data_IF_926008199683
#
_entry.id   IF_926008199683
#
_cell.length_a   1.000
_cell.length_b   1.000
_cell.length_c   1.000
_cell.angle_alpha   90.00
_cell.angle_beta   90.00
_cell.angle_gamma   90.00
#
_symmetry.space_group_name_H-M   'P 1'
#
loop_
_entity.id
_entity.type
_entity.pdbx_description
1 polymer ?
#
# COMPACT_ATOMS: atom_id res chain seq x y z
N UNK A 1 -31.14 -1.60 7.20
CA UNK A 1 -30.40 -1.99 6.85
C UNK A 1 -29.97 -2.66 7.85
N UNK A 2 -29.40 -4.57 7.75
CA UNK A 2 -28.58 -5.05 9.30
C UNK A 2 -27.34 -4.75 9.52
N UNK A 3 -27.14 -4.16 10.32
CA UNK A 3 -26.03 -3.67 11.07
C UNK A 3 -24.64 -4.70 10.24
N UNK A 4 -25.29 -5.88 10.65
CA UNK A 4 -24.01 -7.17 10.27
C UNK A 4 -23.80 -7.07 8.75
N UNK A 5 -24.80 -6.93 7.37
CA UNK A 5 -24.85 -6.88 6.36
C UNK A 5 -23.88 -5.33 6.00
N UNK A 6 -23.66 -4.54 6.53
CA UNK A 6 -23.30 -3.03 6.75
C UNK A 6 -21.70 -3.42 6.93
N UNK A 7 -21.29 -4.22 8.47
CA UNK A 7 -19.68 -3.95 8.42
C UNK A 7 -19.77 -5.37 7.26
N UNK A 8 -20.16 -6.30 7.17
CA UNK A 8 -20.00 -7.45 5.87
C UNK A 8 -19.35 -6.53 4.29
N UNK A 9 -20.56 -5.18 4.19
CA UNK A 9 -20.23 -4.87 2.62
C UNK A 9 -19.13 -3.95 3.13
N UNK A 10 -18.85 -2.99 4.05
CA UNK A 10 -17.31 -2.44 4.45
C UNK A 10 -16.28 -3.52 4.35
N UNK A 11 -16.45 -4.08 5.14
CA UNK A 11 -15.11 -5.00 4.87
C UNK A 11 -14.66 -5.71 3.62
N UNK A 12 -15.29 -6.38 2.59
CA UNK A 12 -15.11 -6.20 1.19
C UNK A 12 -15.08 -4.75 0.80
N UNK A 13 -16.04 -3.61 0.86
CA UNK A 13 -15.06 -2.40 0.25
C UNK A 13 -13.55 -2.14 0.51
N UNK A 14 -13.32 -1.87 1.60
CA UNK A 14 -12.12 -1.58 2.02
C UNK A 14 -11.06 -2.54 1.78
N UNK A 15 -11.27 -3.85 1.69
CA UNK A 15 -9.86 -4.72 0.81
C UNK A 15 -10.16 -4.62 -0.48
N UNK A 16 -10.89 -4.29 -1.11
CA UNK A 16 -11.49 -4.40 -2.79
C UNK A 16 -10.58 -2.75 -2.84
N UNK A 17 -10.57 -2.10 -2.18
CA UNK A 17 -10.11 -0.54 -2.45
C UNK A 17 -8.40 -0.45 -1.96
N UNK A 18 -8.35 -1.03 -0.87
CA UNK A 18 -6.45 -1.40 -0.90
C UNK A 18 -5.92 -2.20 -1.41
N UNK A 19 -6.93 -3.27 -2.10
CA UNK A 19 -5.89 -4.21 -3.13
C UNK A 19 -5.78 -3.39 -4.54
N UNK A 20 -6.70 -2.34 -4.98
CA UNK A 20 -6.71 -1.83 -6.01
C UNK A 20 -6.35 -0.18 -6.22
N UNK A 21 -6.28 0.44 -5.09
CA UNK A 21 -5.54 1.73 -5.28
C UNK A 21 -4.42 1.53 -4.30
N UNK A 22 -3.98 0.78 -3.46
CA UNK A 22 -2.46 0.66 -2.77
C UNK A 22 -1.68 -0.34 -2.93
N UNK A 23 -2.20 -1.58 -2.54
CA UNK A 23 -1.67 -3.04 -3.58
C UNK A 23 -0.95 -2.78 -5.06
N UNK A 24 -1.87 -2.81 -5.91
CA UNK A 24 -1.85 -2.71 -7.60
C UNK A 24 -1.15 -1.30 -7.91
N UNK A 25 0.01 -0.49 -7.00
CA UNK A 25 0.45 0.56 -7.58
C UNK A 25 1.82 -0.03 -7.57
N UNK A 26 2.87 1.57 -7.49
CA UNK A 26 3.89 1.82 -7.45
C UNK A 26 5.03 0.82 -6.05
N UNK A 27 3.95 0.64 -4.98
CA UNK A 27 4.80 -0.11 -3.53
C UNK A 27 4.77 -1.71 -4.53
N UNK A 28 4.30 -2.13 -4.99
CA UNK A 28 4.44 -3.43 -5.56
C UNK A 28 5.55 -3.43 -6.55
N UNK A 29 6.08 -2.53 -7.39
CA UNK A 29 7.13 -2.73 -7.90
C UNK A 29 8.39 -2.44 -7.00
N UNK A 30 8.05 -1.57 -5.41
CA UNK A 30 9.14 -1.70 -4.57
C UNK A 30 9.17 -3.35 -3.74
N UNK A 31 7.96 -3.78 -3.74
CA UNK A 31 8.18 -4.56 -2.85
C UNK A 31 8.59 -6.52 -3.41
N UNK A 32 8.02 -5.97 -4.76
CA UNK A 32 8.48 -7.19 -5.72
C UNK A 32 10.32 -7.20 -6.34
N UNK A 33 10.91 -7.15 -5.81
CA UNK A 33 12.13 -7.07 -5.96
C UNK A 33 13.09 -8.30 -5.70
N UNK A 34 13.90 -8.56 -6.12
CA UNK A 34 14.63 -10.00 -5.83
C UNK A 34 14.91 -10.05 -4.35
N UNK A 35 14.52 -10.51 -3.36
CA UNK A 35 14.58 -10.97 -1.96
C UNK A 35 16.19 -11.81 -1.69
N UNK A 36 17.54 -11.62 -1.14
CA UNK A 36 18.57 -12.34 -1.07
C UNK A 36 18.26 -13.75 -0.30
N UNK A 37 18.59 -14.90 -0.64
CA UNK A 37 19.05 -15.90 0.38
C UNK A 37 20.10 -15.72 1.25
N UNK A 38 19.75 -16.08 2.72
CA UNK A 38 20.60 -16.25 3.77
C UNK A 38 20.67 -18.12 4.30
N UNK A 39 21.89 -18.43 4.97
CA UNK A 39 22.06 -19.54 5.09
C UNK A 39 22.16 -19.41 6.86
N UNK A 40 22.70 -18.24 7.45
CA UNK A 40 22.98 -18.08 8.77
C UNK A 40 21.25 -18.33 9.00
N UNK A 41 20.02 -17.29 8.90
CA UNK A 41 18.93 -17.13 9.04
C UNK A 41 18.67 -15.64 9.76
N UNK A 42 19.90 -15.04 10.40
CA UNK A 42 19.67 -13.90 10.91
C UNK A 42 20.68 -13.11 10.14
N UNK A 43 20.45 -12.86 8.78
CA UNK A 43 21.20 -12.10 7.69
C UNK A 43 22.46 -11.50 7.62
N UNK A 44 23.24 -11.89 9.14
CA UNK A 44 25.02 -11.81 9.22
C UNK A 44 25.81 -12.33 7.74
N UNK A 45 25.12 -12.38 6.82
CA UNK A 45 25.87 -13.85 5.84
C UNK A 45 25.32 -12.74 4.51
N UNK A 46 24.17 -11.63 4.76
CA UNK A 46 24.03 -10.74 3.64
C UNK A 46 24.23 -9.51 3.52
N UNK A 47 24.77 -8.81 2.47
CA UNK A 47 24.37 -7.56 2.41
C UNK A 47 24.65 -6.82 1.27
N UNK A 48 24.37 -5.65 0.57
CA UNK A 48 24.68 -4.90 -0.29
C UNK A 48 25.78 -4.11 -0.70
N UNK A 49 26.10 -3.71 -1.67
CA UNK A 49 27.33 -3.27 -1.98
C UNK A 49 26.91 -2.11 -3.59
N UNK A 50 26.86 -0.94 -2.81
CA UNK A 50 26.42 0.23 -3.31
C UNK A 50 27.52 0.48 -4.65
N UNK A 51 27.51 1.90 -5.34
CA UNK A 51 28.01 1.90 -6.32
C UNK A 51 29.38 2.99 -5.26
N UNK A 52 29.51 2.97 -4.67
CA UNK A 52 30.52 3.58 -3.70
C UNK A 52 31.67 2.49 -3.24
N UNK A 53 31.50 1.23 -2.92
CA UNK A 53 32.01 0.15 -2.73
C UNK A 53 31.64 -0.36 -0.91
N UNK A 54 30.28 0.72 -0.88
CA UNK A 54 30.14 0.67 0.48
C UNK A 54 29.02 -0.82 1.01
N UNK A 55 29.83 -1.52 1.45
CA UNK A 55 29.27 -2.70 2.29
C UNK A 55 28.44 -2.32 3.42
N UNK A 56 26.98 -2.76 3.25
CA UNK A 56 25.75 -2.10 4.11
C UNK A 56 24.88 -3.87 4.33
N UNK A 57 25.22 -3.90 6.07
CA UNK A 57 24.48 -5.01 6.04
C UNK A 57 22.60 -5.41 5.67
N UNK A 58 22.32 -6.40 5.32
CA UNK A 58 20.85 -6.58 4.42
C UNK A 58 19.87 -5.95 5.69
N UNK A 59 19.85 -5.97 7.02
CA UNK A 59 19.37 -5.34 8.22
C UNK A 59 19.32 -4.36 8.04
N UNK A 60 20.03 -3.55 7.76
CA UNK A 60 20.73 -1.55 7.30
C UNK A 60 19.85 -1.27 6.25
N UNK A 61 20.11 -2.08 5.01
CA UNK A 61 19.25 -1.94 3.71
C UNK A 61 17.48 -0.84 3.73
N UNK A 62 17.38 0.05 3.24
CA UNK A 62 16.13 0.28 2.90
C UNK A 62 15.52 -0.59 1.95
N UNK A 63 14.58 -1.95 2.57
CA UNK A 63 13.72 -2.51 1.63
C UNK A 63 11.83 -2.81 2.01
N UNK A 64 11.40 -3.35 1.46
CA UNK A 64 10.23 -3.64 2.30
C UNK A 64 9.98 -5.20 2.61
N UNK A 65 10.00 -5.81 3.86
CA UNK A 65 10.12 -7.53 3.59
C UNK A 65 8.22 -7.68 3.31
N UNK A 66 8.02 -8.93 3.55
CA UNK A 66 6.25 -9.73 3.35
C UNK A 66 5.97 -9.22 4.35
N UNK A 67 6.36 -9.04 5.67
CA UNK A 67 5.99 -8.97 6.99
C UNK A 67 5.52 -7.41 6.74
N UNK A 68 6.20 -6.69 6.57
CA UNK A 68 5.74 -4.87 6.79
C UNK A 68 5.08 -4.85 5.46
N UNK A 69 4.59 -5.46 4.30
CA UNK A 69 3.48 -5.19 3.42
C UNK A 69 2.30 -5.60 3.93
N UNK A 70 2.84 -6.91 5.00
CA UNK A 70 1.13 -7.90 5.55
C UNK A 70 0.78 -6.73 6.51
N UNK A 71 1.90 -6.19 7.32
CA UNK A 71 1.06 -5.10 8.31
C UNK A 71 1.06 -3.88 7.75
N UNK A 72 1.54 -3.06 6.77
CA UNK A 72 0.58 -2.10 5.98
C UNK A 72 -0.47 -2.16 5.49
N UNK A 73 -0.62 -3.38 4.58
CA UNK A 73 -2.12 -3.75 3.72
C UNK A 73 -2.90 -4.30 4.89
N UNK A 74 -2.62 -4.70 6.83
CA UNK A 74 -3.62 -4.85 7.64
C UNK A 74 -3.91 -3.88 7.93
N UNK A 75 -2.99 -2.54 7.83
CA UNK A 75 -2.99 -1.13 8.57
C UNK A 75 -4.37 -0.70 8.06
N UNK A 76 -4.16 -0.75 6.31
CA UNK A 76 -5.10 0.61 5.49
C UNK A 76 -6.29 -0.42 5.38
N UNK A 77 -6.77 -1.33 5.54
CA UNK A 77 -7.76 -2.24 5.18
C UNK A 77 -8.52 -1.87 6.57
N UNK A 78 -8.08 -2.19 7.87
CA UNK A 78 -8.87 -1.24 8.93
C UNK A 78 -8.86 0.07 8.82
N UNK A 79 -8.18 0.86 8.47
CA UNK A 79 -8.43 2.15 8.18
C UNK A 79 -9.64 2.33 7.32
N UNK A 80 -9.52 2.12 6.01
CA UNK A 80 -11.14 2.14 5.22
C UNK A 80 -12.08 1.63 5.53
N UNK A 81 -12.42 -0.08 6.45
CA UNK A 81 -13.20 0.10 7.09
C UNK A 81 -13.71 0.67 8.26
N UNK A 82 -12.86 1.43 9.00
CA UNK A 82 -13.38 2.60 9.88
C UNK A 82 -14.57 3.67 9.07
N UNK A 83 -13.44 3.97 8.14
CA UNK A 83 -13.71 5.08 7.44
C UNK A 83 -15.16 4.66 7.05
N UNK A 84 -15.65 3.80 6.41
CA UNK A 84 -17.28 3.39 5.79
C UNK A 84 -17.92 3.09 7.27
N UNK A 85 -17.72 2.32 8.56
CA UNK A 85 -18.25 2.52 9.52
C UNK A 85 -18.35 3.97 10.36
N UNK A 86 -17.73 4.90 10.35
CA UNK A 86 -17.56 5.66 11.00
C UNK A 86 -17.51 7.17 10.50
N UNK A 87 -17.63 7.34 9.26
CA UNK A 87 -17.43 8.23 8.25
C UNK A 87 -18.47 9.67 9.28
N UNK A 88 -19.51 9.32 9.63
CA UNK A 88 -20.36 10.55 10.81
C UNK A 88 -19.98 10.94 11.94
N UNK A 89 -18.64 10.03 12.57
CA UNK A 89 -18.26 10.18 13.55
C UNK A 89 -17.64 12.03 13.51
N UNK A 90 -17.98 12.99 14.55
CA UNK A 90 -17.32 14.13 14.96
C UNK A 90 -15.77 14.40 14.74
N UNK A 91 -15.43 12.82 15.49
CA UNK A 91 -13.28 13.08 16.12
C UNK A 91 -13.29 12.58 14.06
N UNK A 92 -13.35 12.01 13.54
CA UNK A 92 -13.17 11.50 12.25
C UNK A 92 -13.64 12.38 10.99
N UNK A 93 -14.52 12.72 11.35
CA UNK A 93 -14.52 14.34 10.60
C UNK A 93 -13.39 15.44 10.77
N UNK A 94 -13.07 15.46 11.65
CA UNK A 94 -12.20 16.87 12.09
C UNK A 94 -11.00 16.39 11.82
N UNK A 95 -10.34 15.11 11.79
CA UNK A 95 -9.31 14.38 11.24
C UNK A 95 -9.27 15.00 9.72
N UNK A 96 -10.22 14.88 8.76
CA UNK A 96 -10.58 14.47 7.81
C UNK A 96 -10.49 16.19 7.17
N UNK A 97 -11.01 16.62 7.70
CA UNK A 97 -11.02 18.38 7.53
C UNK A 97 -9.63 18.70 7.23
N UNK A 98 -8.62 18.21 8.05
CA UNK A 98 -7.00 18.82 9.04
C UNK A 98 -6.45 18.56 7.73
N UNK A 99 -6.74 16.95 7.32
CA UNK A 99 -5.62 16.52 6.27
C UNK A 99 -6.16 16.75 4.90
N UNK A 100 -7.30 16.92 4.58
CA UNK A 100 -7.53 17.97 3.21
C UNK A 100 -6.97 18.98 3.08
N UNK A 101 -6.70 19.92 3.83
CA UNK A 101 -5.90 20.94 4.05
C UNK A 101 -4.84 20.52 3.40
N UNK A 102 -3.99 19.60 3.81
CA UNK A 102 -2.55 18.69 3.44
C UNK A 102 -2.18 18.39 2.59
N UNK A 103 -3.72 17.29 1.65
CA UNK A 103 -3.60 17.05 0.43
C UNK A 103 -4.26 17.38 -0.33
N UNK A 104 -4.61 18.98 -0.21
CA UNK A 104 -4.84 20.03 -1.40
C UNK A 104 -3.50 20.22 -1.99
N UNK A 105 -2.43 20.30 -1.37
CA UNK A 105 -1.46 20.46 -2.19
C UNK A 105 -0.86 19.66 -3.27
N UNK A 106 -1.12 18.31 -3.25
CA UNK A 106 -1.20 17.32 -3.80
C UNK A 106 -1.09 17.60 -5.31
N UNK A 107 -0.90 17.49 -6.24
CA UNK A 107 -0.98 17.08 -7.76
C UNK A 107 -2.73 16.62 -7.98
N UNK A 108 -3.15 17.10 -8.39
CA UNK A 108 -5.15 16.61 -8.94
C UNK A 108 -5.09 15.40 -9.52
N UNK A 109 -5.91 14.78 -8.82
CA UNK A 109 -6.33 13.25 -9.25
C UNK A 109 -6.82 13.28 -10.43
N UNK A 110 -5.89 12.52 -11.38
CA UNK A 110 -5.90 12.09 -12.93
C UNK A 110 -6.68 10.56 -13.15
N UNK A 111 -7.85 10.31 -14.05
CA UNK A 111 -7.61 8.77 -14.50
C UNK A 111 -7.42 7.86 -14.81
N UNK A 112 -6.79 6.76 -14.02
CA UNK A 112 -5.48 5.94 -13.80
C UNK A 112 -6.44 4.67 -14.78
N UNK A 113 -6.15 4.97 -16.19
CA UNK A 113 -6.57 3.90 -17.17
C UNK A 113 -6.35 2.42 -16.84
N UNK A 114 -5.14 2.46 -15.91
CA UNK A 114 -4.83 0.85 -16.11
C UNK A 114 -5.55 0.18 -14.90
N UNK A 115 -6.42 0.47 -13.90
CA UNK A 115 -6.95 0.19 -13.01
C UNK A 115 -8.34 -0.40 -13.39
N UNK A 116 -8.85 0.66 -14.64
CA UNK A 116 -9.87 0.30 -15.19
C UNK A 116 -9.98 -0.94 -16.70
N UNK A 117 -9.02 -1.35 -16.77
CA UNK A 117 -8.58 -2.40 -18.02
C UNK A 117 -8.66 -2.20 -19.12
N UNK A 118 -8.55 -0.97 -19.48
CA UNK A 118 -8.23 -0.18 -20.85
C UNK A 118 -6.82 -0.26 -21.44
N UNK A 119 -6.54 -1.60 -21.56
CA UNK A 119 -5.49 -1.45 -22.53
C UNK A 119 -5.72 -1.34 -23.83
N UNK A 120 -5.42 0.16 -23.93
CA UNK A 120 -5.29 0.31 -25.30
C UNK A 120 -4.66 -0.34 -26.49
N UNK A 121 -5.07 -0.63 -28.00
CA UNK A 121 -4.65 -1.94 -28.50
C UNK A 121 -3.55 -1.29 -28.50
N UNK A 122 -2.51 -2.25 -28.28
CA UNK A 122 -0.67 -2.00 -28.57
C UNK A 122 -1.13 -3.36 -30.10
N UNK A 123 -0.75 -2.19 -30.98
CA UNK A 123 -0.03 -2.53 -32.79
C UNK A 123 1.18 -4.02 -32.28
N UNK A 124 0.22 -5.23 -32.56
CA UNK A 124 1.33 -6.44 -32.93
C UNK A 124 2.35 -5.57 -33.92
N UNK A 125 3.70 -5.66 -33.80
CA UNK A 125 4.40 -5.48 -33.93
C UNK A 125 5.26 -6.75 -34.00
#
# INVERSE_FOLDING_TARGET
MNEEAEKRIAAKLAKTMAMLCVRNTHIENSHAGLTPVTHTGDWSDVSVVDADGRRIPWTDVSHITDDDMRELMRDIVNRLYTFHLCADDPKLQAEIEKWMAVAGKWDEPEIDQRMIGCRGNRPRT
#
